data_IF_019909868959
#
_entry.id   IF_019909868959
#
_cell.length_a   1.000
_cell.length_b   1.000
_cell.length_c   1.000
_cell.angle_alpha   90.00
_cell.angle_beta   90.00
_cell.angle_gamma   90.00
#
_symmetry.space_group_name_H-M   'P 1'
#
loop_
_entity.id
_entity.type
_entity.pdbx_description
1 polymer ?
#
# COMPACT_ATOMS: atom_id res chain seq x y z
N UNK A 1 9.79 -7.26 2.25
CA UNK A 1 8.64 -7.57 0.87
C UNK A 1 7.70 -8.95 1.66
N UNK A 2 6.50 -8.19 1.54
CA UNK A 2 5.72 -9.47 1.54
C UNK A 2 5.20 -9.92 0.74
N UNK A 3 4.60 -11.53 0.73
CA UNK A 3 4.23 -12.01 -0.46
C UNK A 3 3.15 -11.54 -1.02
N UNK A 4 2.92 -11.41 -2.42
CA UNK A 4 2.04 -10.65 -3.00
C UNK A 4 0.73 -11.81 -2.66
N UNK A 5 -0.30 -10.40 -2.93
CA UNK A 5 -1.43 -10.91 -2.52
C UNK A 5 -2.74 -10.64 -3.68
N UNK A 6 -3.51 -10.89 -3.71
CA UNK A 6 -4.52 -11.00 -5.17
C UNK A 6 -6.04 -10.87 -4.24
N UNK A 7 -6.90 -9.90 -4.73
CA UNK A 7 -8.05 -9.22 -3.92
C UNK A 7 -8.87 -9.27 -5.52
N UNK A 8 -10.31 -9.59 -5.19
CA UNK A 8 -11.11 -9.36 -6.47
C UNK A 8 -11.26 -7.77 -6.75
N UNK A 9 -11.61 -7.88 -8.50
CA UNK A 9 -12.51 -6.45 -8.81
C UNK A 9 -13.79 -6.15 -7.98
N UNK A 10 -14.18 -4.75 -7.30
CA UNK A 10 -15.57 -4.66 -6.87
C UNK A 10 -16.17 -3.91 -8.00
N UNK A 11 -17.29 -4.50 -8.14
CA UNK A 11 -18.33 -4.07 -9.02
C UNK A 11 -17.73 -4.34 -9.99
N UNK A 12 -16.91 -4.56 -10.90
CA UNK A 12 -16.52 -5.23 -12.33
C UNK A 12 -16.07 -6.75 -12.29
N UNK A 13 -16.81 -7.36 -12.62
CA UNK A 13 -16.73 -8.55 -12.97
C UNK A 13 -15.99 -9.19 -14.06
N UNK A 14 -15.52 -8.51 -15.53
CA UNK A 14 -14.36 -8.58 -16.37
C UNK A 14 -13.19 -8.24 -16.40
N UNK A 15 -13.38 -7.54 -14.86
CA UNK A 15 -11.38 -7.09 -14.79
C UNK A 15 -10.62 -8.36 -13.89
N UNK A 16 -9.49 -8.80 -14.49
CA UNK A 16 -8.52 -9.25 -13.40
C UNK A 16 -8.23 -8.55 -11.93
N UNK A 17 -7.99 -9.46 -10.70
CA UNK A 17 -7.88 -9.42 -10.05
C UNK A 17 -6.35 -8.54 -9.68
N UNK A 18 -6.99 -7.70 -8.53
CA UNK A 18 -5.59 -6.97 -8.38
C UNK A 18 -4.69 -7.25 -7.51
N UNK A 19 -3.64 -7.20 -8.11
CA UNK A 19 -2.27 -7.68 -7.23
C UNK A 19 -1.72 -6.58 -6.27
N UNK A 20 -1.55 -6.74 -4.63
CA UNK A 20 -1.24 -5.83 -3.86
C UNK A 20 0.23 -6.66 -3.56
N UNK A 21 0.82 -5.86 -3.01
CA UNK A 21 2.23 -6.00 -2.15
C UNK A 21 2.52 -4.84 -1.12
N UNK A 22 3.12 -5.49 0.44
CA UNK A 22 3.71 -3.89 0.73
C UNK A 22 6.07 -4.24 0.74
N UNK A 23 6.24 -2.91 1.00
CA UNK A 23 7.53 -2.98 0.67
C UNK A 23 7.94 -2.39 1.52
N UNK A 24 9.01 -2.98 2.53
CA UNK A 24 9.48 -1.86 3.82
C UNK A 24 11.05 -1.84 3.64
N UNK A 25 11.06 -0.36 3.50
CA UNK A 25 13.01 -0.30 2.60
C UNK A 25 13.24 0.86 4.13
N UNK A 26 14.84 0.75 3.93
CA UNK A 26 15.18 1.65 4.86
C UNK A 26 16.24 2.47 3.34
N UNK A 27 15.88 3.62 3.88
CA UNK A 27 16.69 4.52 2.45
C UNK A 27 16.77 6.11 2.95
N UNK A 28 17.94 6.64 2.58
CA UNK A 28 18.38 8.05 2.69
C UNK A 28 17.49 8.64 2.48
N UNK A 29 16.82 9.15 1.37
CA UNK A 29 15.86 9.87 0.84
C UNK A 29 15.01 10.37 1.71
N UNK A 30 14.44 11.64 1.24
CA UNK A 30 12.89 12.29 1.95
C UNK A 30 11.54 11.83 1.65
N UNK A 31 10.69 11.53 2.55
CA UNK A 31 9.55 11.42 2.11
C UNK A 31 9.19 11.82 0.44
N UNK A 32 9.32 12.83 0.36
CA UNK A 32 8.90 13.77 -0.65
C UNK A 32 9.99 13.22 -2.37
N UNK A 33 11.35 12.78 -1.92
CA UNK A 33 11.92 12.50 -2.56
C UNK A 33 11.68 10.86 -3.15
N UNK A 34 11.12 10.01 -1.94
CA UNK A 34 10.55 9.01 -2.79
C UNK A 34 9.20 9.13 -3.29
N UNK A 35 8.37 10.08 -3.21
CA UNK A 35 7.44 9.94 -3.56
C UNK A 35 7.37 9.99 -5.28
N UNK A 36 8.43 10.94 -5.44
CA UNK A 36 8.77 11.46 -7.13
C UNK A 36 9.49 10.18 -7.63
N UNK A 37 10.11 9.03 -6.40
CA UNK A 37 10.92 7.78 -7.35
C UNK A 37 9.80 7.04 -7.75
N UNK A 38 8.77 7.10 -6.59
CA UNK A 38 7.14 5.80 -7.40
C UNK A 38 6.54 6.67 -8.30
N UNK A 39 6.26 7.79 -8.27
CA UNK A 39 6.12 8.43 -9.50
C UNK A 39 6.54 8.20 -11.06
N UNK A 40 8.10 8.03 -10.86
CA UNK A 40 8.77 7.58 -12.07
C UNK A 40 8.43 6.08 -12.17
N UNK A 41 8.42 5.20 -11.00
CA UNK A 41 8.25 4.38 -11.69
C UNK A 41 6.90 3.92 -12.30
N UNK A 42 5.68 4.17 -11.90
CA UNK A 42 4.62 4.13 -12.52
C UNK A 42 4.56 5.09 -13.81
N UNK A 43 5.47 6.22 -14.15
CA UNK A 43 5.61 6.28 -15.54
C UNK A 43 5.86 5.24 -16.38
N UNK A 44 7.07 4.44 -16.13
CA UNK A 44 7.96 3.74 -16.50
C UNK A 44 6.96 2.48 -17.03
N UNK A 45 6.06 1.72 -16.13
CA UNK A 45 5.35 1.32 -16.48
C UNK A 45 4.33 1.54 -17.42
N UNK A 46 3.62 2.56 -17.07
CA UNK A 46 3.16 3.32 -18.26
C UNK A 46 3.11 2.79 -19.70
N UNK A 47 4.98 3.49 -19.96
CA UNK A 47 5.30 3.57 -21.01
C UNK A 47 5.33 2.38 -21.81
N UNK A 48 5.43 1.08 -20.56
CA UNK A 48 5.40 -0.28 -21.32
C UNK A 48 3.99 -1.03 -21.57
N UNK A 49 3.18 -0.58 -21.39
CA UNK A 49 1.45 -0.40 -21.39
C UNK A 49 1.48 -0.88 -23.01
N UNK A 50 0.97 -1.75 -23.31
CA UNK A 50 0.15 -2.36 -24.73
C UNK A 50 -0.69 -1.74 -24.94
N UNK A 51 -2.05 -1.87 -23.71
CA UNK A 51 -3.20 -1.12 -24.26
C UNK A 51 -3.50 0.14 -23.52
N UNK A 52 -4.22 0.76 -24.84
CA UNK A 52 -4.25 2.52 -24.40
C UNK A 52 -5.24 1.95 -23.05
N UNK A 53 -6.50 1.52 -23.20
CA UNK A 53 -7.45 1.79 -22.05
C UNK A 53 -7.34 0.44 -21.13
N UNK A 54 -6.62 -0.19 -21.09
CA UNK A 54 -6.48 -1.12 -19.68
C UNK A 54 -6.11 -0.27 -18.68
N UNK A 55 -6.42 -1.33 -17.72
CA UNK A 55 -6.13 -0.58 -16.35
C UNK A 55 -4.46 -0.66 -15.84
N UNK A 56 -3.84 0.12 -14.85
CA UNK A 56 -2.78 0.43 -14.97
C UNK A 56 -2.04 -0.59 -14.47
N UNK A 57 -0.75 -0.24 -14.97
CA UNK A 57 0.06 -1.64 -14.65
C UNK A 57 0.69 -1.19 -13.33
N UNK A 58 0.69 -0.15 -12.58
CA UNK A 58 1.68 -0.04 -11.48
C UNK A 58 1.07 0.81 -10.07
N UNK A 59 0.53 0.96 -9.14
CA UNK A 59 0.34 1.94 -8.57
C UNK A 59 1.53 1.93 -7.44
N UNK A 60 1.89 3.35 -6.76
CA UNK A 60 3.01 2.97 -6.20
C UNK A 60 2.39 4.17 -4.89
N UNK A 61 1.44 3.22 -3.84
CA UNK A 61 1.89 4.59 -2.39
C UNK A 61 2.62 4.68 -1.61
N UNK A 62 2.83 5.72 -0.37
CA UNK A 62 3.91 5.56 0.81
C UNK A 62 2.76 5.42 1.86
N UNK A 63 2.57 4.68 2.90
CA UNK A 63 0.85 4.45 3.43
C UNK A 63 1.89 4.96 4.89
N UNK A 64 3.29 4.82 5.09
CA UNK A 64 3.48 5.23 6.55
C UNK A 64 5.20 5.43 6.64
N UNK A 65 5.60 6.54 6.80
CA UNK A 65 7.20 7.01 7.22
C UNK A 65 7.78 7.19 8.52
N UNK A 66 8.80 6.37 8.66
CA UNK A 66 9.62 6.66 10.34
C UNK A 66 10.08 6.89 9.84
N UNK A 67 10.78 7.75 10.60
CA UNK A 67 12.39 8.82 10.56
C UNK A 67 13.57 8.05 11.60
N UNK A 68 14.86 8.47 11.19
CA UNK A 68 16.30 7.98 11.89
C UNK A 68 15.68 8.03 13.47
N UNK A 69 14.87 8.72 13.75
CA UNK A 69 14.71 8.90 15.77
C UNK A 69 13.42 7.46 15.66
N UNK A 70 12.88 7.01 15.23
CA UNK A 70 12.18 6.04 15.09
C UNK A 70 10.62 6.37 15.16
N UNK A 71 10.26 7.95 15.08
CA UNK A 71 9.32 8.74 15.29
C UNK A 71 8.26 8.57 13.48
N UNK A 72 7.32 8.26 13.71
CA UNK A 72 6.25 8.24 12.52
C UNK A 72 5.81 9.62 11.93
N UNK A 73 6.09 9.67 11.03
CA UNK A 73 5.91 10.98 10.44
C UNK A 73 4.41 11.35 10.34
N UNK A 74 3.80 12.52 9.89
CA UNK A 74 2.49 13.10 9.54
C UNK A 74 2.50 14.37 9.24
N UNK A 75 1.72 13.84 8.14
CA UNK A 75 1.45 14.88 7.04
C UNK A 75 0.07 15.17 6.72
N UNK A 76 -0.19 16.29 6.46
CA UNK A 76 -1.40 16.88 5.78
C UNK A 76 -1.02 17.29 4.37
N UNK A 77 -0.08 17.64 4.11
CA UNK A 77 0.41 18.04 1.89
C UNK A 77 -0.29 17.32 1.93
N UNK A 78 -1.37 17.73 0.72
CA UNK A 78 -2.32 17.19 -0.44
C UNK A 78 -1.93 16.03 -1.32
N UNK A 79 -0.04 16.94 -1.78
CA UNK A 79 0.66 15.72 -2.26
C UNK A 79 0.89 14.42 -1.71
N UNK A 80 0.82 14.37 -0.44
CA UNK A 80 1.75 13.28 0.18
C UNK A 80 1.18 13.55 1.69
N UNK A 81 -0.10 12.49 1.70
CA UNK A 81 -0.44 12.66 3.15
C UNK A 81 -0.13 11.34 4.29
N UNK A 82 0.61 11.54 5.16
CA UNK A 82 1.07 10.67 5.99
C UNK A 82 0.62 10.54 6.83
N UNK A 83 -0.14 9.60 7.76
CA UNK A 83 0.10 8.20 7.23
C UNK A 83 -0.82 7.90 6.25
N UNK A 84 -1.05 7.51 4.88
CA UNK A 84 -1.84 7.30 4.00
C UNK A 84 -3.18 7.48 4.87
N UNK A 85 -4.47 8.34 4.16
CA UNK A 85 -5.31 8.28 4.61
C UNK A 85 -6.41 7.00 4.89
N UNK A 86 -6.35 6.09 3.96
CA UNK A 86 -7.54 4.80 3.43
C UNK A 86 -6.45 3.70 4.11
N UNK A 87 -5.55 4.05 4.57
CA UNK A 87 -4.72 2.60 4.77
C UNK A 87 -5.47 1.78 5.98
N UNK A 88 -5.60 2.36 6.92
CA UNK A 88 -6.57 2.00 8.12
C UNK A 88 -8.13 1.13 7.70
N UNK A 89 -8.55 1.64 6.46
CA UNK A 89 -10.01 0.80 6.08
C UNK A 89 -9.78 -0.04 5.05
N UNK A 90 -8.33 -0.74 4.50
CA UNK A 90 -7.99 -1.10 3.32
C UNK A 90 -7.11 -2.57 4.28
N UNK A 91 -8.04 -3.51 3.69
CA UNK A 91 -7.39 -4.94 3.81
C UNK A 91 -6.91 -5.57 3.13
N UNK A 92 -6.62 -4.90 2.20
CA UNK A 92 -5.66 -5.07 0.69
C UNK A 92 -3.91 -4.46 1.20
N UNK A 93 -3.91 -3.44 2.20
CA UNK A 93 -3.16 -2.57 2.46
C UNK A 93 -2.62 -3.15 3.89
N UNK A 94 -3.41 -3.73 4.74
CA UNK A 94 -2.85 -3.74 6.51
C UNK A 94 -2.48 -5.94 6.30
N UNK A 95 -3.45 -6.75 5.72
CA UNK A 95 -2.88 -7.49 5.89
C UNK A 95 -1.32 -8.25 5.18
N UNK A 96 -0.93 -7.74 3.92
CA UNK A 96 0.14 -7.66 3.34
C UNK A 96 1.38 -6.80 4.05
N UNK A 97 0.54 -6.09 5.13
CA UNK A 97 1.90 -4.78 6.08
C UNK A 97 1.95 -5.89 6.90
N UNK A 98 0.75 -5.97 7.81
CA UNK A 98 1.06 -7.56 8.85
C UNK A 98 2.08 -8.92 8.57
N UNK A 99 2.00 -8.80 6.84
CA UNK A 99 2.80 -10.03 6.70
C UNK A 99 4.27 -9.68 6.49
N UNK A 100 4.60 -8.81 6.19
CA UNK A 100 6.12 -7.99 6.04
C UNK A 100 6.34 -7.54 7.45
N UNK A 101 5.74 -7.37 7.85
CA UNK A 101 6.01 -6.74 9.76
C UNK A 101 5.04 -7.25 10.76
N UNK A 102 4.90 -8.01 11.50
CA UNK A 102 3.79 -8.64 12.33
C UNK A 102 3.86 -7.55 13.57
N UNK A 103 4.94 -6.50 13.71
CA UNK A 103 5.00 -5.71 14.88
C UNK A 103 4.52 -4.37 14.65
N UNK A 104 4.41 -4.27 13.06
CA UNK A 104 3.91 -3.11 12.75
C UNK A 104 2.70 -1.87 13.47
N UNK A 105 2.97 -0.73 13.49
CA UNK A 105 2.22 0.17 14.16
C UNK A 105 1.48 0.92 13.03
N UNK A 106 0.19 1.79 13.18
CA UNK A 106 -0.27 2.55 12.64
C UNK A 106 -0.45 3.92 13.32
N UNK A 107 -0.11 4.74 13.48
CA UNK A 107 -0.08 6.12 14.61
C UNK A 107 -0.91 5.57 16.29
N UNK A 108 0.77 4.67 16.47
CA UNK A 108 0.96 3.86 17.77
C UNK A 108 -0.10 2.31 17.94
N UNK A 109 -1.32 2.52 17.48
CA UNK A 109 -1.94 1.20 17.05
C UNK A 109 -1.33 0.08 15.99
N UNK A 110 -1.31 -1.20 16.67
CA UNK A 110 -0.80 -2.06 16.42
C UNK A 110 -1.74 -2.57 15.02
N UNK A 111 -1.06 -2.61 14.08
CA UNK A 111 -2.06 -3.34 12.75
C UNK A 111 -2.64 -4.64 12.88
N UNK A 112 -2.15 -5.41 14.13
CA UNK A 112 -3.04 -7.01 14.46
C UNK A 112 -4.74 -6.20 14.64
N UNK A 113 -4.35 -5.17 15.50
CA UNK A 113 -5.95 -4.92 16.32
C UNK A 113 -6.49 -3.98 15.17
N UNK A 114 -6.14 -3.07 14.20
CA UNK A 114 -7.02 -2.49 13.36
C UNK A 114 -7.85 -3.38 12.29
N UNK A 115 -6.82 -4.73 12.06
CA UNK A 115 -7.33 -5.57 11.26
C UNK A 115 -8.56 -6.49 11.86
N UNK A 116 -8.20 -6.72 13.23
CA UNK A 116 -8.94 -7.73 13.85
C UNK A 116 -11.00 -6.28 14.08
N UNK A 117 -10.97 -4.98 13.64
CA UNK A 117 -11.94 -4.50 13.93
C UNK A 117 -12.32 -4.17 12.11
N UNK A 118 -11.70 -4.86 11.06
CA UNK A 118 -12.39 -4.78 9.82
C UNK A 118 -13.33 -5.83 9.46
N UNK A 119 -14.38 -5.63 8.19
CA UNK A 119 -14.78 -6.72 8.10
C UNK A 119 -14.22 -7.43 7.81
N UNK A 120 -14.37 -8.77 8.34
CA UNK A 120 -13.83 -10.38 8.11
C UNK A 120 -13.85 -10.84 6.53
N UNK A 121 -15.01 -10.44 5.76
CA UNK A 121 -15.08 -10.97 4.37
C UNK A 121 -14.05 -10.24 3.72
N UNK A 122 -13.75 -8.94 3.96
CA UNK A 122 -12.67 -7.89 3.62
C UNK A 122 -11.44 -9.05 3.54
N UNK A 123 -11.24 -8.82 4.59
CA UNK A 123 -9.93 -9.47 5.09
C UNK A 123 -9.63 -10.61 4.57
N UNK A 124 -10.51 -11.73 4.57
CA UNK A 124 -10.53 -13.26 3.92
C UNK A 124 -10.52 -12.78 2.43
N UNK A 125 -11.20 -11.96 1.88
CA UNK A 125 -11.05 -11.79 0.05
C UNK A 125 -9.20 -11.34 0.03
N UNK A 126 -8.20 -11.28 1.01
CA UNK A 126 -7.05 -10.95 0.25
C UNK A 126 -6.35 -11.61 1.10
N UNK A 127 -5.92 -12.66 -0.12
CA UNK A 127 -5.52 -13.83 -0.27
C UNK A 127 -4.03 -14.33 -1.36
N UNK A 128 -3.07 -15.31 -0.57
CA UNK A 128 -1.80 -15.01 -1.22
C UNK A 128 -2.26 -15.38 -2.43
N UNK A 129 -1.03 -14.57 -3.45
CA UNK A 129 -1.27 -15.15 -5.18
C UNK A 129 -0.66 -16.53 -5.34
#
# INVERSE_FOLDING_TARGET
QSPIYSTPPWGVPDQDEFLNAILIVNVAQTPRELLRRGQRLEAAAERRRTRKWGPRTLDVDIIQVIDANGVELVSEDPELILPHPWARHRAFVLVPWLAADPEARLLGVPVREIVEKLDIADVEAVVEA
#
